data_IF_500075406780
#
_entry.id   IF_500075406780
#
_cell.length_a   1.000
_cell.length_b   1.000
_cell.length_c   1.000
_cell.angle_alpha   90.00
_cell.angle_beta   90.00
_cell.angle_gamma   90.00
#
_symmetry.space_group_name_H-M   'P 1'
#
loop_
_entity.id
_entity.type
_entity.pdbx_description
1 polymer ?
#
# COMPACT_ATOMS: atom_id res chain seq x y z
N UNK A 1 11.36 -28.60 -13.93
CA UNK A 1 10.36 -27.78 -13.09
C UNK A 1 10.47 -26.35 -12.73
N UNK A 2 9.16 -25.76 -12.60
CA UNK A 2 9.36 -24.47 -12.21
C UNK A 2 8.61 -24.27 -10.61
N UNK A 3 9.56 -23.59 -10.15
CA UNK A 3 8.85 -23.26 -8.35
C UNK A 3 7.58 -22.40 -8.64
N UNK A 4 6.41 -22.97 -7.82
CA UNK A 4 5.43 -22.40 -7.70
C UNK A 4 5.60 -20.78 -7.20
N UNK A 5 5.14 -19.56 -7.52
CA UNK A 5 5.11 -18.64 -6.91
C UNK A 5 3.90 -18.45 -5.84
N UNK A 6 5.18 -17.77 -4.80
CA UNK A 6 4.35 -17.74 -3.55
C UNK A 6 3.95 -16.08 -3.06
N UNK A 7 3.36 -16.01 -1.86
CA UNK A 7 2.83 -14.59 -1.54
C UNK A 7 3.75 -14.40 -0.42
N UNK A 8 4.45 -13.73 0.17
CA UNK A 8 5.15 -13.35 1.04
C UNK A 8 4.61 -12.40 1.78
N UNK A 9 3.81 -12.53 3.55
CA UNK A 9 3.81 -11.66 4.17
C UNK A 9 4.74 -11.06 5.08
N UNK A 10 5.09 -9.77 5.63
CA UNK A 10 6.03 -9.18 6.11
C UNK A 10 5.11 -8.42 7.57
N UNK A 11 5.37 -8.48 8.78
CA UNK A 11 4.49 -7.78 9.53
C UNK A 11 5.48 -7.85 10.76
N UNK A 12 5.19 -6.73 11.66
CA UNK A 12 5.86 -6.33 12.89
C UNK A 12 5.44 -4.45 13.32
N UNK A 13 6.21 -3.98 14.56
CA UNK A 13 6.01 -3.02 14.83
C UNK A 13 6.25 -2.26 13.42
N UNK A 14 5.70 -0.61 14.09
CA UNK A 14 6.05 0.54 13.05
C UNK A 14 7.62 0.46 13.52
N UNK A 15 8.19 0.81 12.33
CA UNK A 15 9.77 1.34 12.31
C UNK A 15 10.81 0.47 12.90
N UNK A 16 10.64 -0.91 12.39
CA UNK A 16 11.35 -1.94 12.11
C UNK A 16 11.79 -2.34 10.71
N UNK A 17 11.74 -0.95 9.92
CA UNK A 17 12.80 -1.34 8.43
C UNK A 17 11.62 -2.20 7.90
N UNK A 18 10.78 -2.73 8.13
CA UNK A 18 10.00 -3.88 7.39
C UNK A 18 9.72 -3.87 6.20
N UNK A 19 9.24 -2.47 5.42
CA UNK A 19 9.27 -1.49 4.08
C UNK A 19 10.33 -1.59 3.34
N UNK A 20 11.43 -0.99 3.91
CA UNK A 20 12.77 -1.18 3.79
C UNK A 20 13.28 -2.87 3.02
N UNK A 21 13.07 -3.95 4.23
CA UNK A 21 13.17 -5.40 3.73
C UNK A 21 12.74 -5.77 2.90
N UNK A 22 11.07 -5.65 2.70
CA UNK A 22 10.25 -6.21 1.86
C UNK A 22 10.55 -5.73 0.33
N UNK A 23 10.43 -4.26 0.48
CA UNK A 23 11.17 -3.49 -0.82
C UNK A 23 12.50 -4.42 -1.71
N UNK A 24 13.31 -4.59 -0.59
CA UNK A 24 14.87 -5.25 -1.49
C UNK A 24 14.77 -6.48 -1.37
N UNK A 25 13.54 -7.75 -0.55
CA UNK A 25 12.92 -8.66 -1.01
C UNK A 25 12.89 -8.96 -2.30
N UNK A 26 11.40 -7.79 -2.55
CA UNK A 26 11.47 -8.39 -3.50
C UNK A 26 11.39 -7.65 -4.98
N UNK A 27 12.50 -7.08 -4.86
CA UNK A 27 13.43 -6.48 -6.32
C UNK A 27 14.49 -7.78 -6.06
N UNK A 28 14.62 -8.12 -5.16
CA UNK A 28 15.93 -9.72 -5.15
C UNK A 28 15.22 -10.74 -6.20
N UNK A 29 13.79 -10.86 -5.26
CA UNK A 29 13.11 -11.84 -5.93
C UNK A 29 12.32 -12.23 -7.34
N UNK A 30 12.36 -10.79 -7.88
CA UNK A 30 11.56 -10.37 -8.84
C UNK A 30 9.98 -10.49 -8.53
N UNK A 31 9.89 -10.12 -7.63
CA UNK A 31 8.22 -9.80 -6.66
C UNK A 31 8.02 -8.45 -7.20
N UNK A 32 6.71 -8.09 -7.25
CA UNK A 32 5.85 -7.12 -6.97
C UNK A 32 5.84 -6.61 -4.99
N UNK A 33 6.17 -5.58 -4.74
CA UNK A 33 6.03 -5.31 -3.54
C UNK A 33 4.93 -4.23 -3.35
N UNK A 34 4.36 -4.88 -2.26
CA UNK A 34 2.73 -3.87 -2.10
C UNK A 34 2.83 -3.49 -0.75
N UNK A 35 2.56 -2.05 -0.04
CA UNK A 35 2.98 -0.93 0.65
C UNK A 35 1.34 -1.37 1.15
N UNK A 36 0.98 -2.11 2.06
CA UNK A 36 -0.38 -1.52 2.87
C UNK A 36 -0.25 -0.28 3.54
N UNK A 37 0.68 0.39 3.93
CA UNK A 37 1.06 1.51 5.15
C UNK A 37 0.55 2.30 3.80
N UNK A 38 0.94 2.56 3.17
CA UNK A 38 1.02 3.73 2.07
C UNK A 38 -0.71 3.59 1.83
N UNK A 39 -1.30 2.62 1.33
CA UNK A 39 -2.68 2.68 0.86
C UNK A 39 -3.38 3.16 1.80
N UNK A 40 -3.14 2.87 3.07
CA UNK A 40 -4.28 3.50 4.29
C UNK A 40 -3.65 4.86 4.63
N UNK A 41 -2.57 5.30 4.49
CA UNK A 41 -2.14 6.71 4.65
C UNK A 41 -2.81 7.51 3.31
N UNK A 42 -2.70 6.95 2.04
CA UNK A 42 -3.44 7.45 1.54
C UNK A 42 -5.14 8.16 1.25
N UNK A 43 -5.85 6.65 1.57
CA UNK A 43 -7.59 6.64 2.29
C UNK A 43 -7.30 8.02 3.21
N UNK A 44 -6.45 7.80 4.29
CA UNK A 44 -6.89 8.48 5.49
C UNK A 44 -6.67 9.95 5.13
N UNK A 45 -5.32 10.49 4.20
CA UNK A 45 -5.15 11.56 3.66
C UNK A 45 -6.66 12.35 2.50
N UNK A 46 -6.99 11.05 1.71
CA UNK A 46 -8.70 11.62 0.77
C UNK A 46 -9.38 11.96 2.01
N UNK A 47 -9.72 11.41 3.21
CA UNK A 47 -10.40 11.44 4.10
C UNK A 47 -10.07 13.03 4.86
N UNK A 48 -9.31 13.21 5.51
CA UNK A 48 -8.79 14.67 5.71
C UNK A 48 -9.47 15.71 4.61
N UNK A 49 -8.69 15.74 3.75
CA UNK A 49 -9.04 16.35 2.40
C UNK A 49 -10.28 16.98 2.15
N UNK A 50 -11.29 15.86 2.37
CA UNK A 50 -12.84 15.67 1.94
C UNK A 50 -13.64 16.28 2.96
N UNK A 51 -13.30 15.71 4.18
CA UNK A 51 -13.78 16.23 5.57
C UNK A 51 -14.77 15.40 6.00
N UNK A 52 -14.30 14.12 5.29
CA UNK A 52 -15.16 13.09 5.67
C UNK A 52 -15.59 12.49 7.33
N UNK A 53 -17.11 12.35 7.82
CA UNK A 53 -17.67 12.20 9.47
C UNK A 53 -17.04 10.57 9.33
N UNK A 54 -16.04 10.51 10.26
CA UNK A 54 -15.27 9.30 10.56
C UNK A 54 -16.22 8.47 11.66
N UNK A 55 -16.99 9.63 12.34
CA UNK A 55 -18.57 8.75 13.06
C UNK A 55 -19.56 8.42 12.55
N UNK A 56 -20.04 8.52 11.45
CA UNK A 56 -20.57 8.35 10.19
C UNK A 56 -20.18 7.30 9.31
N UNK A 57 -20.30 5.73 9.09
CA UNK A 57 -20.75 4.90 8.20
C UNK A 57 -20.92 5.28 7.24
N UNK A 58 -21.94 5.60 6.86
CA UNK A 58 -22.25 5.62 5.76
C UNK A 58 -21.69 6.97 4.78
N UNK A 59 -21.42 7.89 5.60
CA UNK A 59 -20.10 8.88 5.18
C UNK A 59 -18.89 8.10 4.72
N UNK A 60 -18.07 7.65 5.49
CA UNK A 60 -17.36 6.52 5.20
C UNK A 60 -17.70 5.87 4.14
N UNK A 61 -18.73 4.95 3.58
CA UNK A 61 -18.70 4.08 2.51
C UNK A 61 -18.91 5.02 1.37
N UNK A 62 -19.72 6.52 1.25
CA UNK A 62 -19.79 6.79 0.46
C UNK A 62 -18.69 7.43 -0.63
N UNK A 63 -17.60 7.78 0.77
CA UNK A 63 -16.48 8.56 0.37
C UNK A 63 -15.57 7.70 -0.26
N UNK A 64 -15.44 5.93 0.26
CA UNK A 64 -14.74 5.11 0.04
C UNK A 64 -15.09 4.92 -1.56
N UNK A 65 -16.38 4.81 -2.20
CA UNK A 65 -16.89 4.60 -3.41
C UNK A 65 -15.94 5.82 -4.58
N UNK A 66 -15.46 6.54 -4.16
CA UNK A 66 -15.27 7.89 -4.93
C UNK A 66 -12.92 7.85 -5.23
N UNK A 67 -13.26 7.04 -4.35
CA UNK A 67 -11.27 6.63 -4.40
C UNK A 67 -10.91 5.51 -5.17
N UNK A 68 -10.26 5.86 -5.97
CA UNK A 68 -9.06 4.56 -6.88
C UNK A 68 -8.00 5.06 -6.47
N UNK A 69 -7.21 3.68 -6.21
CA UNK A 69 -5.83 4.03 -5.76
C UNK A 69 -5.29 3.09 -6.76
N UNK A 70 -3.89 3.43 -6.90
CA UNK A 70 -2.83 2.65 -7.78
C UNK A 70 -1.89 2.89 -7.41
N UNK A 71 -0.91 1.40 -7.49
CA UNK A 71 0.75 1.45 -7.47
C UNK A 71 1.28 2.03 -8.90
N UNK A 72 1.90 2.74 -9.03
CA UNK A 72 2.28 3.05 -9.91
C UNK A 72 3.95 2.71 -9.79
N UNK A 73 4.84 2.23 -10.99
CA UNK A 73 5.99 1.92 -11.12
C UNK A 73 7.04 3.05 -11.41
N UNK A 74 7.74 4.06 -10.66
CA UNK A 74 8.71 5.12 -10.65
C UNK A 74 9.79 5.03 -11.68
N UNK A 75 9.93 5.50 -12.63
CA UNK A 75 10.49 5.35 -13.81
C UNK A 75 12.01 5.69 -13.61
N UNK A 76 11.93 6.73 -12.52
CA UNK A 76 13.39 6.99 -11.98
C UNK A 76 13.91 6.06 -10.79
N UNK A 77 13.10 6.08 -10.04
CA UNK A 77 13.39 4.84 -9.00
C UNK A 77 13.07 2.61 -9.02
N UNK A 78 12.53 3.23 -10.28
CA UNK A 78 12.10 1.79 -10.28
C UNK A 78 11.20 0.94 -9.53
N UNK A 79 10.93 1.76 -8.10
CA UNK A 79 10.21 1.56 -7.05
C UNK A 79 8.64 1.75 -7.70
N UNK A 80 7.55 0.41 -7.03
CA UNK A 80 6.27 1.31 -6.58
C UNK A 80 5.80 1.59 -5.79
N UNK A 81 5.14 2.77 -6.30
CA UNK A 81 5.16 3.90 -4.73
C UNK A 81 2.83 4.66 -5.20
N UNK A 82 2.86 4.75 -4.81
CA UNK A 82 1.12 5.43 -4.40
C UNK A 82 1.09 6.58 -5.14
#
# INVERSE_FOLDING_TARGET
MSTPKIIIAIDGFSSCGKSTLAKRLAAHLSYTFIDTGAMYRAITLYFIRNTVDLSNQQSIEEALKNIELHFEINAHTKQSEI
#
